data_IF_055740514653
#
_entry.id   IF_055740514653
#
_cell.length_a   1.000
_cell.length_b   1.000
_cell.length_c   1.000
_cell.angle_alpha   90.00
_cell.angle_beta   90.00
_cell.angle_gamma   90.00
#
_symmetry.space_group_name_H-M   'P 1'
#
loop_
_entity.id
_entity.type
_entity.pdbx_description
1 polymer ?
#
# COMPACT_ATOMS: atom_id res chain seq x y z
N UNK A 1 -14.42 -10.52 -18.73
CA UNK A 1 -13.96 -10.88 -17.53
C UNK A 1 -12.83 -10.98 -17.01
N UNK A 2 -12.13 -9.97 -16.60
CA UNK A 2 -10.76 -9.60 -16.25
C UNK A 2 -10.38 -10.73 -15.05
N UNK A 3 -9.30 -11.52 -15.41
CA UNK A 3 -8.68 -11.99 -14.53
C UNK A 3 -8.20 -10.78 -13.63
N UNK A 4 -7.81 -10.44 -12.68
CA UNK A 4 -7.16 -9.50 -11.47
C UNK A 4 -5.85 -10.54 -11.92
N UNK A 5 -4.60 -9.83 -12.40
CA UNK A 5 -3.40 -10.29 -12.78
C UNK A 5 -2.66 -10.12 -11.22
N UNK A 6 -3.17 -10.86 -9.99
CA UNK A 6 -2.83 -11.13 -8.85
C UNK A 6 -1.04 -11.12 -8.97
N UNK A 7 -0.57 -9.99 -8.51
CA UNK A 7 1.10 -10.62 -8.39
C UNK A 7 1.31 -10.90 -6.63
N UNK A 8 2.45 -11.61 -6.21
CA UNK A 8 2.99 -11.99 -5.21
C UNK A 8 4.43 -11.71 -5.10
N UNK A 9 5.01 -11.62 -4.04
CA UNK A 9 6.13 -12.03 -3.51
C UNK A 9 6.27 -12.25 -2.12
N UNK A 10 6.86 -13.33 -1.84
CA UNK A 10 7.47 -13.94 -0.57
C UNK A 10 8.73 -14.37 -0.63
N UNK A 11 9.13 -13.68 0.74
CA UNK A 11 10.79 -14.26 1.16
C UNK A 11 10.76 -15.88 1.57
N UNK A 12 11.76 -16.23 1.57
CA UNK A 12 12.00 -18.12 1.79
C UNK A 12 13.00 -17.77 2.41
N UNK A 13 14.24 -16.92 3.46
CA UNK A 13 15.11 -16.93 4.20
C UNK A 13 15.43 -15.84 4.36
N UNK A 14 14.73 -14.35 4.19
CA UNK A 14 15.14 -12.96 4.53
C UNK A 14 16.21 -12.44 3.86
N UNK A 15 17.08 -13.19 2.88
CA UNK A 15 17.97 -12.81 1.00
C UNK A 15 17.93 -12.68 0.11
N UNK A 16 16.32 -13.49 0.00
CA UNK A 16 16.12 -13.77 -1.73
C UNK A 16 14.28 -13.08 -1.72
N UNK A 17 14.30 -12.57 -2.13
CA UNK A 17 12.57 -12.37 -2.99
C UNK A 17 12.51 -13.47 -4.13
N UNK A 18 11.45 -13.76 -4.21
CA UNK A 18 10.74 -14.14 -5.48
C UNK A 18 9.68 -13.73 -5.67
N UNK A 19 9.02 -13.20 -6.66
CA UNK A 19 8.34 -12.72 -7.59
C UNK A 19 7.86 -13.67 -8.40
N UNK A 20 6.36 -13.25 -8.20
CA UNK A 20 5.38 -14.24 -9.55
C UNK A 20 4.60 -13.17 -10.05
N UNK A 21 4.01 -13.31 -11.16
CA UNK A 21 3.23 -12.71 -11.97
C UNK A 21 3.65 -11.18 -12.59
N UNK A 22 2.41 -10.34 -13.82
CA UNK A 22 3.33 -9.22 -14.58
C UNK A 22 3.11 -8.14 -13.79
N UNK A 23 3.89 -7.53 -12.84
CA UNK A 23 3.96 -6.30 -12.05
C UNK A 23 5.26 -6.42 -11.09
N UNK A 24 6.12 -5.08 -10.74
CA UNK A 24 7.13 -5.50 -10.01
C UNK A 24 6.54 -4.84 -8.73
N UNK A 25 6.09 -5.83 -7.94
CA UNK A 25 5.29 -5.42 -6.43
C UNK A 25 6.69 -5.64 -5.87
N UNK A 26 7.52 -6.10 -5.36
CA UNK A 26 8.62 -5.63 -4.64
C UNK A 26 9.15 -4.12 -5.02
N UNK A 27 9.35 -3.62 -6.22
CA UNK A 27 9.39 -2.21 -6.44
C UNK A 27 7.92 -1.41 -5.28
N UNK A 28 7.07 -1.23 -5.89
CA UNK A 28 5.75 -0.61 -5.13
C UNK A 28 5.95 -1.17 -3.84
N UNK A 29 6.37 -2.56 -3.30
CA UNK A 29 6.68 -1.96 -1.68
C UNK A 29 7.53 -2.05 -1.14
N UNK A 30 8.39 -1.99 -1.99
CA UNK A 30 9.66 -0.59 -1.25
C UNK A 30 9.41 0.69 -1.63
N UNK A 31 8.45 1.49 -2.64
CA UNK A 31 8.30 2.68 -2.61
C UNK A 31 6.93 2.57 -1.56
N UNK A 32 6.51 2.40 -1.60
CA UNK A 32 5.55 2.58 -0.23
C UNK A 32 5.88 2.29 1.04
N UNK A 33 6.46 1.58 1.16
CA UNK A 33 7.92 1.59 2.58
C UNK A 33 8.45 3.12 2.88
N UNK A 34 9.14 3.50 1.52
CA UNK A 34 10.14 4.66 1.64
C UNK A 34 9.04 5.95 2.25
N UNK A 35 7.53 5.50 1.23
CA UNK A 35 6.73 6.91 1.71
C UNK A 35 6.10 6.88 2.78
N UNK A 36 5.95 5.68 3.81
CA UNK A 36 5.75 5.42 4.81
C UNK A 36 6.77 6.00 5.80
N UNK A 37 8.26 5.63 5.58
CA UNK A 37 9.30 6.17 6.58
C UNK A 37 9.40 7.94 6.22
N UNK A 38 8.88 8.49 5.30
CA UNK A 38 9.08 10.16 4.99
C UNK A 38 7.79 10.63 5.78
N UNK A 39 6.53 9.87 5.76
CA UNK A 39 5.48 10.13 6.79
C UNK A 39 5.92 9.99 8.51
N UNK A 40 7.27 9.72 8.83
CA UNK A 40 7.40 9.53 10.20
C UNK A 40 7.57 7.92 10.41
N UNK A 41 6.90 7.19 9.76
CA UNK A 41 6.51 5.94 10.64
C UNK A 41 5.50 6.21 11.27
N UNK A 42 4.30 6.58 10.61
CA UNK A 42 3.39 6.47 11.48
C UNK A 42 2.60 5.29 11.93
N UNK A 43 1.76 5.42 13.90
CA UNK A 43 1.83 4.21 14.20
C UNK A 43 0.30 4.09 13.38
N UNK A 44 -0.36 2.65 13.57
CA UNK A 44 -1.54 2.04 12.98
C UNK A 44 -2.87 2.72 13.26
N UNK A 45 -2.63 3.65 14.79
CA UNK A 45 -3.94 4.20 15.31
C UNK A 45 -3.87 5.16 14.64
N UNK A 46 -2.74 6.08 13.70
CA UNK A 46 -3.07 7.44 12.87
C UNK A 46 -3.38 7.07 11.56
N UNK A 47 -3.71 5.98 11.38
CA UNK A 47 -4.35 6.04 10.38
C UNK A 47 -5.99 5.91 10.35
N UNK A 48 -6.80 6.24 9.30
CA UNK A 48 -7.99 6.34 9.62
C UNK A 48 -8.78 5.89 8.28
N UNK A 49 -10.03 5.33 8.40
CA UNK A 49 -11.12 5.82 7.33
C UNK A 49 -12.31 6.41 7.30
N UNK A 50 -12.73 7.29 6.50
CA UNK A 50 -14.21 7.53 6.57
C UNK A 50 -14.77 6.89 5.13
N UNK A 51 -16.14 6.45 5.53
CA UNK A 51 -16.88 6.02 4.49
C UNK A 51 -18.06 6.79 5.01
N UNK A 52 -18.23 7.11 3.49
CA UNK A 52 -19.55 7.66 2.71
C UNK A 52 -20.30 7.34 1.81
N UNK A 53 -21.60 7.81 1.36
CA UNK A 53 -22.26 7.61 0.62
C UNK A 53 -21.61 7.45 -0.63
N UNK A 54 -20.60 8.28 -0.86
CA UNK A 54 -19.94 8.85 -2.06
C UNK A 54 -18.77 8.21 -2.10
N UNK A 55 -18.92 7.09 -1.20
CA UNK A 55 -17.42 5.85 -1.30
C UNK A 55 -16.13 6.71 0.13
N UNK A 56 -14.95 5.41 0.37
CA UNK A 56 -14.24 5.29 1.25
C UNK A 56 -13.06 6.15 0.58
N UNK A 57 -12.51 7.01 1.79
CA UNK A 57 -11.22 8.01 2.00
C UNK A 57 -10.56 7.64 3.39
N UNK A 58 -9.30 6.88 3.35
CA UNK A 58 -8.37 6.85 3.98
C UNK A 58 -7.39 8.03 4.48
N UNK A 59 -7.11 8.35 5.58
CA UNK A 59 -6.58 9.64 5.68
C UNK A 59 -4.87 9.27 7.15
N UNK A 60 -4.19 10.09 7.35
CA UNK A 60 -3.65 10.22 8.18
C UNK A 60 -3.60 11.34 8.97
N UNK A 61 -3.79 10.76 10.40
CA UNK A 61 -4.18 11.69 11.55
C UNK A 61 -5.80 12.42 11.94
N UNK A 62 -5.79 13.28 10.45
CA UNK A 62 -6.67 13.46 10.63
C UNK A 62 -7.70 13.56 9.44
N UNK A 63 -9.45 13.33 9.56
CA UNK A 63 -10.31 13.06 7.65
C UNK A 63 -9.56 14.00 7.03
N UNK A 64 -8.93 15.20 6.44
CA UNK A 64 -9.15 16.12 5.93
C UNK A 64 -7.75 15.70 5.01
N UNK A 65 -6.60 14.63 5.35
CA UNK A 65 -5.40 14.49 5.24
C UNK A 65 -5.50 13.38 4.27
N UNK A 66 -6.23 13.19 3.41
CA UNK A 66 -6.15 12.09 2.44
C UNK A 66 -5.14 11.78 1.87
N UNK A 67 -5.11 10.30 2.17
CA UNK A 67 -3.86 9.63 1.29
C UNK A 67 -4.44 8.94 -0.09
N UNK A 68 -3.83 8.90 -1.08
CA UNK A 68 -4.20 8.03 -1.97
C UNK A 68 -3.28 6.98 -2.19
N UNK A 69 -4.20 5.92 -2.01
CA UNK A 69 -3.60 4.82 -3.21
C UNK A 69 -2.98 5.06 -4.27
N UNK A 70 -1.79 5.31 -4.74
CA UNK A 70 -1.42 5.13 -5.85
C UNK A 70 -1.69 3.85 -6.66
N UNK A 71 -2.82 4.15 -7.76
CA UNK A 71 -2.98 3.12 -9.21
C UNK A 71 -2.02 3.12 -9.66
N UNK A 72 -1.15 2.26 -9.92
CA UNK A 72 -0.42 1.79 -10.89
C UNK A 72 -1.27 1.49 -12.48
#
# INVERSE_FOLDING_TARGET
>A
MSHGSGAAATTATGEAVWQYGPGLMWEEIETARREYERLGSPDPGQFGLTVTDRGQQMWLREPHAVIEARRG
#
